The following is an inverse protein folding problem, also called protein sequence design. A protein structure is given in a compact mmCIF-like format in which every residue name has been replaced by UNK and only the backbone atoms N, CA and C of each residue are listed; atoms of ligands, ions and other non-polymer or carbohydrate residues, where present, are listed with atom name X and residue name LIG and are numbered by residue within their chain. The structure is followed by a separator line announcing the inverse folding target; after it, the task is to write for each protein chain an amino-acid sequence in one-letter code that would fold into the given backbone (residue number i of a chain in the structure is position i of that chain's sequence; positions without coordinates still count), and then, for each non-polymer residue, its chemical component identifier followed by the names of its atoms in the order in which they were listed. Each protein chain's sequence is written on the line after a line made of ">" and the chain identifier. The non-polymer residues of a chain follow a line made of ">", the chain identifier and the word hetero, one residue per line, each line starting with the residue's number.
data_IF_416391131984
#
_entry.id   IF_416391131984
#
_cell.length_a   1.000
_cell.length_b   1.000
_cell.length_c   1.000
_cell.angle_alpha   90.00
_cell.angle_beta   90.00
_cell.angle_gamma   90.00
#
_symmetry.space_group_name_H-M   'P 1'
#
loop_
_entity.id
_entity.type
_entity.pdbx_description
1 polymer ?
#
# COMPACT_ATOMS: atom_id res chain seq x y z
N UNK A 1 31.28 18.05 -26.31
CA UNK A 1 29.68 17.67 -25.57
C UNK A 1 30.09 16.71 -24.57
N UNK A 2 30.49 17.04 -23.39
CA UNK A 2 30.73 16.34 -22.34
C UNK A 2 29.57 15.14 -21.79
N UNK A 3 29.10 13.99 -22.09
CA UNK A 3 28.42 13.70 -21.51
C UNK A 3 28.58 13.15 -19.91
N UNK A 4 27.61 13.95 -19.36
CA UNK A 4 27.56 13.79 -17.89
C UNK A 4 26.84 12.24 -17.41
N UNK A 5 27.76 11.61 -17.19
CA UNK A 5 27.19 10.16 -16.43
C UNK A 5 26.64 10.22 -15.59
N UNK A 6 25.46 9.88 -15.16
CA UNK A 6 24.48 10.38 -14.09
C UNK A 6 24.15 8.69 -13.64
N UNK A 7 24.42 8.19 -12.87
CA UNK A 7 23.87 6.79 -12.59
C UNK A 7 22.73 6.92 -11.53
N UNK A 8 21.48 6.09 -12.31
CA UNK A 8 20.77 6.16 -11.49
C UNK A 8 20.89 5.08 -9.80
N UNK A 9 20.45 6.02 -8.82
CA UNK A 9 20.32 5.30 -7.65
C UNK A 9 19.62 3.75 -7.90
N UNK A 10 20.16 3.16 -7.07
CA UNK A 10 19.81 1.44 -7.23
C UNK A 10 18.21 1.45 -7.11
N UNK A 11 17.99 2.34 -5.80
CA UNK A 11 16.22 2.15 -5.25
C UNK A 11 15.36 3.33 -6.23
N UNK A 12 15.92 4.00 -7.46
CA UNK A 12 14.73 4.30 -7.92
C UNK A 12 14.59 3.16 -9.26
N UNK A 13 15.43 2.14 -9.50
CA UNK A 13 15.08 1.53 -10.51
C UNK A 13 14.27 0.49 -9.65
N UNK A 14 13.97 0.04 -8.27
CA UNK A 14 13.06 -0.67 -7.84
C UNK A 14 11.54 0.20 -7.49
N UNK A 15 11.18 1.36 -7.55
CA UNK A 15 10.41 2.22 -7.45
C UNK A 15 9.53 2.98 -8.62
N UNK A 16 10.40 2.53 -9.80
CA UNK A 16 9.71 3.31 -11.10
C UNK A 16 7.90 2.76 -11.47
N UNK A 17 7.67 3.56 -11.84
CA UNK A 17 6.36 3.25 -12.29
C UNK A 17 6.03 2.53 -12.89
N UNK A 18 5.78 1.39 -13.26
CA UNK A 18 5.62 0.08 -13.90
C UNK A 18 6.32 -1.34 -13.03
N UNK A 19 6.88 -1.03 -12.27
CA UNK A 19 7.69 -2.08 -11.03
C UNK A 19 6.26 -3.31 -10.90
N UNK A 20 6.75 -4.62 -10.66
CA UNK A 20 5.71 -5.25 -10.14
C UNK A 20 5.76 -5.86 -8.82
N UNK A 21 4.64 -5.73 -8.87
CA UNK A 21 4.98 -5.51 -7.02
C UNK A 21 3.95 -7.40 -6.66
N UNK A 22 3.39 -7.78 -7.51
CA UNK A 22 2.33 -9.02 -8.12
C UNK A 22 2.81 -10.25 -6.96
N UNK A 23 4.11 -10.67 -7.21
CA UNK A 23 5.21 -11.89 -5.92
C UNK A 23 5.05 -11.49 -5.37
N UNK A 24 4.94 -10.85 -4.51
CA UNK A 24 5.01 -10.30 -3.11
C UNK A 24 3.68 -10.59 -2.34
N UNK A 25 3.81 -11.95 -1.28
CA UNK A 25 2.91 -12.31 -0.33
C UNK A 25 3.10 -11.81 1.22
N UNK A 26 1.81 -11.87 1.87
CA UNK A 26 1.99 -11.97 3.47
C UNK A 26 0.61 -12.24 3.93
N UNK A 27 1.00 -12.56 5.49
CA UNK A 27 0.19 -13.37 6.15
C UNK A 27 -1.21 -12.30 6.81
N UNK A 28 -2.23 -12.60 6.18
CA UNK A 28 -3.36 -11.86 7.09
C UNK A 28 -4.03 -12.20 8.53
N UNK A 29 -4.85 -11.72 9.86
CA UNK A 29 -4.93 -11.67 10.58
C UNK A 29 -5.27 -13.23 10.91
N UNK A 30 -6.06 -13.97 10.06
CA UNK A 30 -5.91 -15.43 10.21
C UNK A 30 -4.60 -16.18 9.58
N UNK A 31 -3.47 -15.73 9.67
CA UNK A 31 -2.17 -16.42 9.64
C UNK A 31 -2.22 -16.94 7.77
N UNK A 32 -3.39 -16.77 7.08
CA UNK A 32 -3.18 -16.99 5.64
C UNK A 32 -2.49 -16.32 5.05
N UNK A 33 -1.94 -16.90 3.96
CA UNK A 33 -0.58 -15.76 3.37
C UNK A 33 -1.53 -15.49 1.83
N UNK A 34 -1.62 -13.97 1.60
CA UNK A 34 -2.10 -13.86 0.72
C UNK A 34 -1.30 -13.08 -0.17
N UNK A 35 -0.93 -13.34 -1.59
CA UNK A 35 -0.53 -12.65 -2.14
C UNK A 35 -1.07 -11.34 -3.30
N UNK A 36 -0.16 -10.38 -3.81
CA UNK A 36 -0.74 -9.12 -4.07
C UNK A 36 -1.53 -9.54 -5.74
N UNK A 37 -1.04 -10.58 -6.42
CA UNK A 37 -0.91 -11.06 -7.52
C UNK A 37 -2.65 -11.72 -7.03
N UNK A 38 -3.43 -11.88 -6.13
CA UNK A 38 -4.61 -12.64 -5.82
C UNK A 38 -5.99 -11.05 -6.05
N UNK A 39 -5.36 -10.21 -6.29
CA UNK A 39 -6.13 -9.10 -6.54
C UNK A 39 -6.19 -8.72 -7.97
N UNK A 40 -5.56 -9.25 -9.12
CA UNK A 40 -5.95 -9.15 -10.68
C UNK A 40 -6.95 -8.46 -10.92
N UNK A 41 -7.10 -7.79 -11.82
CA UNK A 41 -8.20 -7.64 -12.46
C UNK A 41 -8.43 -6.46 -11.59
N UNK A 42 -8.45 -5.60 -10.42
CA UNK A 42 -8.34 -4.58 -9.49
C UNK A 42 -7.29 -3.82 -9.57
N UNK A 43 -7.79 -2.31 -9.64
CA UNK A 43 -6.62 -1.54 -9.11
C UNK A 43 -6.20 -1.81 -7.56
N UNK A 44 -5.20 -1.72 -6.97
CA UNK A 44 -4.76 -1.61 -5.47
C UNK A 44 -4.22 -0.47 -5.02
N UNK A 45 -5.20 -0.24 -4.07
CA UNK A 45 -4.22 0.99 -3.09
C UNK A 45 -4.15 -0.05 -1.89
N UNK A 46 -2.35 0.69 -1.35
CA UNK A 46 -1.73 -0.11 -0.10
C UNK A 46 -1.13 1.23 0.36
N UNK A 47 -1.71 1.08 1.78
CA UNK A 47 -0.95 1.92 3.13
C UNK A 47 0.03 0.65 3.90
N UNK A 48 0.80 1.33 4.25
CA UNK A 48 2.14 0.78 4.82
C UNK A 48 1.84 2.11 5.89
N UNK A 49 1.92 1.11 7.42
CA UNK A 49 1.79 1.29 8.39
C UNK A 49 2.10 0.89 9.60
N UNK A 50 2.01 1.23 11.06
CA UNK A 50 2.22 0.57 12.10
C UNK A 50 1.11 0.89 13.53
N UNK A 51 0.84 -0.20 14.72
CA UNK A 51 0.10 0.32 15.20
C UNK A 51 0.50 1.66 15.99
N UNK A 52 1.44 1.55 15.92
CA UNK A 52 2.48 2.83 16.74
C UNK A 52 2.93 3.68 15.99
N UNK A 53 2.25 3.92 14.92
CA UNK A 53 2.32 5.47 14.21
C UNK A 53 1.32 6.14 13.87
N UNK A 54 1.49 7.25 14.57
CA UNK A 54 0.69 8.07 15.23
C UNK A 54 -0.15 8.70 14.01
N UNK A 55 0.53 9.68 12.78
CA UNK A 55 0.16 10.09 11.32
C UNK A 55 -0.60 8.53 10.99
N UNK A 56 0.11 7.59 10.79
CA UNK A 56 -0.70 6.16 10.31
C UNK A 56 -2.24 5.99 10.84
N UNK A 57 -2.21 6.03 11.98
CA UNK A 57 -3.45 5.89 12.66
C UNK A 57 -4.28 7.34 12.51
N UNK A 58 -3.79 7.97 12.25
CA UNK A 58 -4.70 9.30 11.66
C UNK A 58 -5.18 9.01 10.47
N UNK A 59 -4.92 8.16 9.47
CA UNK A 59 -5.19 8.24 8.40
C UNK A 59 -6.67 7.32 8.06
N UNK A 60 -6.55 6.23 9.35
CA UNK A 60 -7.65 5.36 9.74
C UNK A 60 -9.08 6.33 9.06
N UNK A 61 -9.77 7.08 9.56
CA UNK A 61 -10.93 7.32 9.17
C UNK A 61 -11.38 7.51 7.75
N UNK A 62 -10.14 8.64 7.08
CA UNK A 62 -9.96 9.12 6.03
C UNK A 62 -10.13 7.21 4.92
N UNK A 63 -9.15 6.54 5.18
CA UNK A 63 -9.19 5.05 4.49
C UNK A 63 -10.64 4.59 4.49
N UNK A 64 -11.50 4.45 5.59
CA UNK A 64 -12.47 4.18 5.57
C UNK A 64 -13.56 4.94 5.01
N UNK A 65 -13.59 6.41 5.15
CA UNK A 65 -14.35 6.74 3.89
C UNK A 65 -14.41 6.36 2.78
N UNK A 66 -12.72 6.57 1.82
CA UNK A 66 -12.16 6.02 0.72
C UNK A 66 -13.33 4.57 0.40
N UNK A 67 -12.79 3.43 1.28
CA UNK A 67 -13.47 2.15 1.45
C UNK A 67 -14.98 2.00 1.32
N UNK A 68 -15.29 2.73 1.71
CA UNK A 68 -17.05 3.68 1.42
C UNK A 68 -17.28 3.67 0.22
N UNK A 69 -16.94 4.91 -0.12
CA UNK A 69 -17.05 5.91 -1.17
C UNK A 69 -16.86 5.27 -2.70
N UNK A 70 -15.75 4.09 -2.72
CA UNK A 70 -15.34 3.70 -3.69
C UNK A 70 -15.91 2.33 -3.69
N UNK A 71 -16.70 1.31 -2.83
CA UNK A 71 -17.40 0.47 -2.82
C UNK A 71 -18.10 -0.05 -4.01
N UNK A 72 -17.98 -1.34 -4.46
CA UNK A 72 -18.41 -1.25 -5.55
C UNK A 72 -17.78 -1.12 -7.16
N UNK A 73 -16.08 -0.22 -6.70
CA UNK A 73 -15.62 -0.12 -8.13
C UNK A 73 -14.23 -1.19 -7.86
N UNK A 74 -14.05 -0.86 -9.23
CA UNK A 74 -12.16 -1.98 -9.22
C UNK A 74 -11.42 -1.46 -8.44
N UNK A 75 -11.33 -1.48 -7.49
CA UNK A 75 -10.59 -1.23 -6.76
C UNK A 75 -9.99 -1.68 -5.44
N UNK A 76 -9.40 -2.34 -5.07
CA UNK A 76 -8.78 -2.84 -3.90
C UNK A 76 -8.08 -2.36 -2.64
N UNK A 77 -8.94 -2.05 -1.38
CA UNK A 77 -7.80 -1.82 -0.33
C UNK A 77 -7.10 -2.23 0.24
N UNK A 78 -5.74 -2.62 0.58
CA UNK A 78 -5.16 -2.88 1.48
C UNK A 78 -3.89 -2.53 2.23
N UNK A 79 -4.24 -2.78 3.50
CA UNK A 79 -3.30 -2.24 4.82
C UNK A 79 -2.09 -2.82 4.86
N UNK A 80 -0.93 -2.95 4.80
CA UNK A 80 0.26 -3.46 5.63
C UNK A 80 1.09 -3.16 6.37
N UNK A 81 0.39 -3.77 7.26
CA UNK A 81 1.67 -3.38 8.76
C UNK A 81 2.75 -3.93 8.84
N UNK A 82 3.42 -3.01 9.36
CA UNK A 82 5.13 -2.95 9.17
C UNK A 82 5.23 -3.83 10.99
N UNK A 83 4.56 -3.81 11.74
CA UNK A 83 4.21 -4.05 13.03
C UNK A 83 5.42 -5.27 13.17
N UNK A 84 6.40 -5.81 14.00
CA UNK A 84 7.22 -6.45 14.54
C UNK A 84 6.43 -7.71 15.61
N UNK A 85 5.42 -7.01 16.37
CA UNK A 85 4.50 -7.56 17.09
C UNK A 85 3.30 -7.91 16.71
N UNK A 86 2.78 -8.95 16.25
CA UNK A 86 1.80 -9.71 15.65
C UNK A 86 0.08 -9.62 16.67
N UNK A 87 0.85 -9.83 17.99
CA UNK A 87 -0.93 -9.67 19.00
C UNK A 87 -0.82 -8.16 19.17
N UNK A 88 -0.11 -7.19 19.35
CA UNK A 88 -0.26 -6.10 19.49
C UNK A 88 -1.14 -5.66 17.95
N UNK A 89 -0.81 -5.83 16.66
CA UNK A 89 -1.58 -5.45 15.65
C UNK A 89 -2.88 -6.08 15.09
N UNK A 90 -3.07 -7.97 15.72
CA UNK A 90 -4.26 -8.28 16.15
C UNK A 90 -5.54 -7.51 16.93
N UNK A 91 -4.77 -7.19 18.22
CA UNK A 91 -6.20 -6.65 19.17
C UNK A 91 -6.47 -4.96 18.18
N UNK A 92 -5.27 -4.20 17.91
CA UNK A 92 -5.46 -2.82 16.90
C UNK A 92 -6.31 -3.08 16.02
N UNK A 93 -6.82 -4.23 15.20
CA UNK A 93 -7.59 -4.48 14.21
C UNK A 93 -8.55 -4.37 14.96
N UNK A 94 -9.34 -5.46 15.85
CA UNK A 94 -10.09 -5.92 16.69
C UNK A 94 -11.00 -4.43 17.40
N UNK A 95 -9.48 -4.01 17.59
CA UNK A 95 -10.14 -2.57 18.36
C UNK A 95 -10.84 -1.57 17.77
N UNK A 96 -10.53 -1.30 16.60
CA UNK A 96 -10.37 -0.08 15.92
C UNK A 96 -11.56 -0.32 14.51
N UNK A 97 -11.94 -1.79 14.18
CA UNK A 97 -12.70 -2.22 13.69
C UNK A 97 -12.32 -2.36 12.29
N UNK A 98 -10.89 -2.49 12.02
CA UNK A 98 -10.52 -2.15 10.65
C UNK A 98 -11.24 -2.95 9.67
N UNK A 99 -11.71 -2.44 8.22
CA UNK A 99 -12.38 -2.76 7.20
C UNK A 99 -10.71 -3.39 6.26
N UNK A 100 -11.55 -3.87 4.78
CA UNK A 100 -10.19 -4.25 3.80
C UNK A 100 -9.54 -5.50 3.92
N UNK A 101 -8.70 -5.48 3.41
CA UNK A 101 -7.71 -6.21 3.47
C UNK A 101 -6.51 -6.13 4.33
N UNK A 102 -6.28 -6.52 5.59
CA UNK A 102 -5.71 -6.20 6.40
C UNK A 102 -3.96 -7.47 6.50
N UNK A 103 -3.12 -7.13 6.07
CA UNK A 103 -2.09 -7.71 6.27
C UNK A 103 -0.59 -7.37 6.76
N UNK A 104 0.81 -8.25 7.17
CA UNK A 104 1.49 -8.01 8.26
C UNK A 104 2.80 -8.49 7.42
N UNK A 105 3.88 -7.29 7.53
CA UNK A 105 5.12 -7.48 7.20
C UNK A 105 5.97 -7.31 8.30
N UNK A 106 5.72 -9.04 9.29
CA UNK A 106 5.99 -8.89 10.62
C UNK A 106 7.78 -8.86 10.50
N UNK A 107 8.66 -9.12 9.73
CA UNK A 107 9.93 -8.73 9.32
C UNK A 107 10.29 -7.63 9.18
N UNK A 108 9.62 -6.37 9.65
CA UNK A 108 10.13 -5.50 9.06
C UNK A 108 10.31 -4.77 8.24
N UNK A 109 11.87 -4.18 8.72
CA UNK A 109 12.55 -3.50 7.65
C UNK A 109 13.47 -4.58 6.60
N UNK A 110 13.67 -5.86 7.61
CA UNK A 110 14.69 -7.41 7.45
C UNK A 110 13.57 -7.62 5.95
N UNK A 111 12.44 -7.85 5.50
CA UNK A 111 11.91 -8.02 5.18
C UNK A 111 12.52 -7.72 3.34
N UNK A 112 11.84 -8.19 2.25
CA UNK A 112 12.41 -7.85 1.06
C UNK A 112 11.51 -6.54 0.40
N UNK A 113 10.34 -6.91 0.80
CA UNK A 113 8.99 -6.29 0.32
C UNK A 113 9.61 -4.10 0.89
N UNK A 114 9.92 -4.08 1.56
CA UNK A 114 9.79 -2.80 1.88
C UNK A 114 11.69 -1.66 1.31
N UNK A 115 12.17 -3.14 0.91
CA UNK A 115 13.44 -2.92 -0.03
C UNK A 115 12.74 -2.13 -1.37
N UNK A 116 11.62 -3.41 -1.99
CA UNK A 116 11.46 -3.27 -2.87
C UNK A 116 10.64 -1.82 -3.65
N UNK A 117 10.22 -1.20 -2.26
CA UNK A 117 9.43 0.05 -2.55
C UNK A 117 10.27 1.48 -2.00
N UNK A 118 11.75 0.87 -1.59
CA UNK A 118 12.25 2.07 -1.18
C UNK A 118 11.86 2.72 0.38
N UNK A 119 11.56 1.50 1.01
CA UNK A 119 11.00 2.51 2.74
C UNK A 119 11.36 2.83 3.24
N UNK A 120 10.95 4.27 3.56
CA UNK A 120 12.23 5.52 4.64
C UNK A 120 11.58 5.43 5.69
N UNK A 121 9.90 5.86 5.57
CA UNK A 121 9.07 5.51 6.80
C UNK A 121 8.07 5.38 6.49
N UNK A 122 6.97 5.81 7.16
CA UNK A 122 5.68 4.99 7.49
C UNK A 122 5.04 6.80 7.91
N UNK A 123 3.56 6.64 7.74
CA UNK A 123 2.60 6.24 6.51
C UNK A 123 3.27 6.50 5.17
N UNK A 124 3.16 5.31 3.98
CA UNK A 124 3.41 5.32 3.06
C UNK A 124 2.25 4.40 2.68
N UNK A 125 2.22 5.40 1.11
CA UNK A 125 1.07 4.63 0.32
C UNK A 125 1.29 5.00 -1.31
N UNK A 126 0.47 3.59 -1.63
CA UNK A 126 0.86 2.84 -3.09
C UNK A 126 -0.10 2.80 -3.83
N UNK A 127 -0.18 2.80 -5.31
CA UNK A 127 -1.21 2.41 -6.33
C UNK A 127 -0.81 1.64 -7.20
N UNK A 128 -1.43 0.59 -7.28
CA UNK A 128 -1.01 -0.77 -8.63
C UNK A 128 -2.07 -0.80 -9.13
N UNK A 129 -1.93 -1.04 -10.54
CA UNK A 129 -2.72 -1.24 -11.82
C UNK A 129 -3.50 -2.67 -11.57
N UNK A 130 -4.50 -3.27 -12.28
CA UNK A 130 -5.12 -4.51 -12.48
C UNK A 130 -4.14 -5.72 -12.58
N UNK A 131 -2.72 -5.70 -13.11
CA UNK A 131 -1.83 -6.06 -13.01
C UNK A 131 -0.54 -6.43 -12.18
N UNK A 132 -0.84 -5.57 -11.13
CA UNK A 132 -0.14 -5.40 -9.92
C UNK A 132 1.25 -4.71 -9.95
N UNK A 133 1.31 -3.71 -11.24
CA UNK A 133 2.49 -2.73 -11.32
C UNK A 133 1.93 -1.48 -11.02
N UNK A 134 3.33 -0.70 -10.09
CA UNK A 134 3.26 0.32 -9.71
C UNK A 134 2.96 1.31 -10.80
N UNK A 135 1.29 2.12 -10.13
CA UNK A 135 1.47 3.38 -10.83
C UNK A 135 2.11 4.48 -9.86
N UNK A 136 1.94 4.83 -9.06
CA UNK A 136 1.79 5.80 -7.92
C UNK A 136 3.05 4.87 -6.89
N UNK A 137 4.16 5.56 -6.47
CA UNK A 137 4.70 4.57 -5.31
C UNK A 137 5.10 5.25 -4.29
N UNK A 138 4.59 7.11 -4.47
CA UNK A 138 4.24 7.77 -2.92
C UNK A 138 3.01 8.55 -3.20
N UNK A 139 1.90 7.66 -3.32
CA UNK A 139 0.38 8.08 -3.47
C UNK A 139 0.14 9.35 -2.23
N UNK A 140 -0.72 10.55 -2.44
CA UNK A 140 -1.57 11.54 -1.74
C UNK A 140 -1.76 10.42 -0.52
N UNK A 141 -2.04 10.99 0.51
CA UNK A 141 -2.76 10.45 1.62
C UNK A 141 -4.61 10.65 1.29
N UNK A 142 -4.69 9.64 2.09
CA UNK A 142 -6.84 9.28 2.03
C UNK A 142 -7.03 10.61 2.53
N UNK A 143 -6.09 11.27 3.58
CA UNK A 143 -7.06 12.59 4.11
C UNK A 143 -6.79 13.99 3.25
N UNK A 144 -6.03 13.47 2.04
CA UNK A 144 -5.95 14.53 1.15
C UNK A 144 -6.97 14.15 0.03
N UNK A 145 -8.20 15.65 -0.35
CA UNK A 145 -9.18 15.67 -0.69
C UNK A 145 -8.61 15.70 -2.37
N UNK A 146 -7.78 15.72 -2.88
CA UNK A 146 -7.39 15.27 -4.41
C UNK A 146 -7.17 14.25 -4.77
N UNK A 147 -7.04 13.25 -3.74
CA UNK A 147 -7.07 11.79 -4.04
C UNK A 147 -8.44 11.40 -4.46
N UNK A 148 -9.59 11.28 -3.59
CA UNK A 148 -10.53 10.99 -4.02
C UNK A 148 -10.39 11.11 -5.35
N UNK A 149 -11.01 12.44 -5.99
CA UNK A 149 -11.10 13.09 -7.35
C UNK A 149 -9.64 12.25 -8.46
N UNK A 150 -8.81 12.15 -8.06
CA UNK A 150 -7.85 11.42 -9.33
C UNK A 150 -8.32 9.80 -9.26
N UNK A 151 -8.53 9.44 -8.33
CA UNK A 151 -8.74 8.01 -8.08
C UNK A 151 -10.51 8.00 -8.63
N UNK A 152 -11.45 8.37 -8.38
CA UNK A 152 -12.34 8.83 -10.00
C UNK A 152 -12.33 8.78 -11.11
N UNK A 153 -11.75 10.40 -11.34
CA UNK A 153 -10.78 10.16 -12.67
C UNK A 153 -10.55 8.82 -13.31
N UNK A 154 -9.13 7.95 -12.34
CA UNK A 154 -8.91 6.42 -12.93
C UNK A 154 -10.31 5.97 -12.91
N UNK A 155 -10.89 5.69 -12.13
CA UNK A 155 -11.73 4.54 -12.33
C UNK A 155 -13.15 4.93 -13.38
N UNK A 156 -13.36 6.06 -13.84
CA UNK A 156 -14.31 6.70 -15.04
C UNK A 156 -13.21 6.07 -16.29
N UNK A 157 -12.66 6.24 -16.36
CA UNK A 157 -11.55 5.54 -18.16
C UNK A 157 -12.30 4.18 -18.56
N UNK A 158 -12.25 4.17 -19.28
CA UNK A 158 -13.00 2.49 -19.92
C UNK A 158 -11.64 1.99 -20.08
#
# INVERSE_FOLDING_TARGET
>A
MTRIHVSTPSFVKTVLPGTDLSGFSFKNENGKRVALSDFEGKYVFIDIWSTGCNPCVGEVPYIKDMEHRFAGKPITWVSISMDLNKKEWLDFLKEKGMNGIQLICNKGYKDPFPKQIALRGIPRFLLLDKEGKVIDFESLRPSNPVLGELLQLMLNKK
#
